data_IF_366898244390
#
_entry.id   IF_366898244390
#
_cell.length_a   1.000
_cell.length_b   1.000
_cell.length_c   1.000
_cell.angle_alpha   90.00
_cell.angle_beta   90.00
_cell.angle_gamma   90.00
#
_symmetry.space_group_name_H-M   'P 1'
#
loop_
_entity.id
_entity.type
_entity.pdbx_description
1 polymer ?
#
# COMPACT_ATOMS: atom_id res chain seq x y z
N UNK A 1 23.01 -72.95 -49.03
CA UNK A 1 21.79 -73.38 -48.67
C UNK A 1 20.82 -72.68 -47.09
N UNK A 2 21.71 -73.18 -46.01
CA UNK A 2 21.86 -73.05 -44.70
C UNK A 2 21.78 -71.00 -44.39
N UNK A 3 23.17 -70.50 -45.41
CA UNK A 3 23.05 -69.05 -45.13
C UNK A 3 22.19 -68.17 -45.81
N UNK A 4 21.06 -69.14 -46.94
CA UNK A 4 20.16 -68.07 -47.56
C UNK A 4 18.84 -68.39 -46.18
N UNK A 5 18.80 -69.15 -45.87
CA UNK A 5 17.97 -69.29 -44.65
C UNK A 5 18.32 -68.93 -43.32
N UNK A 6 19.25 -68.36 -43.15
CA UNK A 6 19.84 -67.61 -42.18
C UNK A 6 19.74 -65.96 -41.88
N UNK A 7 19.84 -65.73 -43.68
CA UNK A 7 19.66 -64.20 -44.01
C UNK A 7 18.16 -63.78 -44.39
N UNK A 8 17.16 -64.60 -44.46
CA UNK A 8 15.68 -64.43 -44.38
C UNK A 8 15.36 -64.39 -42.70
N UNK A 9 16.13 -65.03 -41.92
CA UNK A 9 15.29 -64.67 -40.46
C UNK A 9 15.96 -64.02 -39.89
N UNK A 10 17.32 -63.53 -40.13
CA UNK A 10 17.81 -61.75 -40.02
C UNK A 10 17.26 -60.49 -40.35
N UNK A 11 16.77 -60.93 -41.48
CA UNK A 11 15.79 -59.97 -42.22
C UNK A 11 14.34 -59.69 -42.24
N UNK A 12 13.91 -60.84 -41.39
CA UNK A 12 12.28 -60.92 -40.90
C UNK A 12 12.60 -59.99 -39.29
N UNK A 13 13.71 -60.31 -38.91
CA UNK A 13 13.97 -59.65 -37.12
C UNK A 13 13.92 -58.09 -37.55
N UNK A 14 14.80 -57.86 -38.31
CA UNK A 14 14.74 -56.37 -38.85
C UNK A 14 13.55 -55.86 -39.17
N UNK A 15 12.99 -56.25 -39.88
CA UNK A 15 11.68 -55.78 -40.17
C UNK A 15 10.69 -55.50 -38.90
N UNK A 16 10.50 -56.79 -38.03
CA UNK A 16 9.42 -56.74 -36.94
C UNK A 16 10.50 -55.57 -35.58
N UNK A 17 11.70 -55.18 -35.87
CA UNK A 17 12.34 -54.32 -35.13
C UNK A 17 11.56 -52.95 -35.79
N UNK A 18 11.50 -52.29 -37.10
CA UNK A 18 11.15 -51.31 -37.81
C UNK A 18 9.56 -51.00 -37.14
N UNK A 19 9.00 -52.14 -37.96
CA UNK A 19 7.90 -52.16 -37.20
C UNK A 19 7.20 -51.70 -35.65
N UNK A 20 7.70 -52.26 -35.48
CA UNK A 20 7.91 -52.45 -33.73
C UNK A 20 8.43 -51.18 -33.30
N UNK A 21 9.11 -50.37 -33.65
CA UNK A 21 9.96 -48.60 -33.56
C UNK A 21 8.49 -48.15 -34.24
N UNK A 22 8.52 -48.12 -35.30
CA UNK A 22 7.13 -46.90 -35.80
C UNK A 22 5.80 -47.15 -34.42
N UNK A 23 5.80 -48.21 -34.81
CA UNK A 23 4.30 -48.63 -33.81
C UNK A 23 4.83 -47.63 -32.38
N UNK A 24 5.86 -48.09 -31.57
CA UNK A 24 6.47 -47.61 -30.13
C UNK A 24 6.45 -46.32 -30.88
N UNK A 25 6.82 -45.30 -31.60
CA UNK A 25 7.05 -44.08 -31.87
C UNK A 25 6.09 -43.05 -31.70
N UNK A 26 5.27 -43.94 -33.06
CA UNK A 26 3.56 -43.33 -32.61
C UNK A 26 3.24 -43.34 -31.46
N UNK A 27 2.99 -44.39 -30.81
CA UNK A 27 1.85 -44.17 -29.29
C UNK A 27 2.80 -42.99 -28.58
N UNK A 28 4.27 -42.75 -28.77
CA UNK A 28 4.74 -42.20 -27.77
C UNK A 28 4.59 -40.38 -28.12
N UNK A 29 4.29 -40.32 -29.29
CA UNK A 29 3.56 -39.35 -29.90
C UNK A 29 2.42 -38.66 -29.85
N UNK A 30 1.47 -39.74 -29.83
CA UNK A 30 0.28 -39.50 -29.10
C UNK A 30 -0.22 -39.58 -27.83
N UNK A 31 0.64 -40.37 -26.96
CA UNK A 31 0.72 -39.83 -25.43
C UNK A 31 1.50 -38.10 -25.06
N UNK A 32 2.34 -37.87 -25.83
CA UNK A 32 3.13 -36.75 -26.10
C UNK A 32 1.84 -35.38 -26.25
N UNK A 33 1.13 -35.90 -27.65
CA UNK A 33 0.10 -34.67 -27.84
C UNK A 33 -1.07 -34.38 -27.01
N UNK A 34 -1.53 -35.62 -26.20
CA UNK A 34 -2.60 -36.05 -25.45
C UNK A 34 -2.14 -35.25 -24.16
N UNK A 35 -1.17 -34.83 -23.85
CA UNK A 35 -0.17 -34.47 -22.55
C UNK A 35 -0.31 -33.16 -22.61
N UNK A 36 0.16 -32.72 -24.19
CA UNK A 36 0.46 -30.88 -24.48
C UNK A 36 -0.90 -30.68 -24.43
N UNK A 37 -2.02 -31.19 -25.00
CA UNK A 37 -3.45 -31.00 -24.65
C UNK A 37 -4.16 -30.45 -23.63
N UNK A 38 -3.55 -31.44 -22.86
CA UNK A 38 -4.20 -31.76 -20.71
C UNK A 38 -3.67 -30.19 -20.52
N UNK A 39 -2.42 -29.87 -20.83
CA UNK A 39 -1.19 -28.62 -20.47
C UNK A 39 -2.10 -27.80 -20.57
N UNK A 40 -2.23 -27.50 -21.72
CA UNK A 40 -2.49 -25.97 -22.35
C UNK A 40 -3.97 -25.90 -21.63
N UNK A 41 -5.13 -27.00 -21.35
CA UNK A 41 -6.19 -26.58 -21.27
C UNK A 41 -5.90 -26.47 -19.38
N UNK A 42 -5.02 -27.13 -18.70
CA UNK A 42 -4.71 -26.53 -17.60
C UNK A 42 -4.06 -25.43 -17.33
N UNK A 43 -3.44 -24.77 -18.21
CA UNK A 43 -2.41 -23.29 -18.19
C UNK A 43 -3.82 -22.74 -18.89
N UNK A 44 -4.49 -22.39 -19.77
CA UNK A 44 -5.92 -21.94 -19.76
C UNK A 44 -7.00 -21.78 -18.12
N UNK A 45 -7.11 -22.73 -17.73
CA UNK A 45 -7.91 -23.04 -16.36
C UNK A 45 -7.54 -22.20 -15.24
N UNK A 46 -5.84 -21.95 -14.85
CA UNK A 46 -5.07 -21.55 -14.40
C UNK A 46 -5.16 -19.82 -14.93
N UNK A 47 -5.17 -19.49 -15.93
CA UNK A 47 -4.78 -18.18 -16.43
C UNK A 47 -6.45 -17.62 -16.07
N UNK A 48 -7.58 -17.91 -16.00
CA UNK A 48 -9.04 -18.07 -15.90
C UNK A 48 -8.78 -17.44 -14.45
N UNK A 49 -8.92 -18.51 -14.00
CA UNK A 49 -9.10 -18.45 -12.37
C UNK A 49 -7.64 -17.28 -12.01
N UNK A 50 -6.25 -17.30 -12.46
CA UNK A 50 -5.64 -15.97 -12.22
C UNK A 50 -6.63 -14.58 -12.50
N UNK A 51 -7.24 -14.25 -13.71
CA UNK A 51 -7.78 -13.16 -14.19
C UNK A 51 -9.13 -13.05 -13.80
N UNK A 52 -9.86 -14.11 -13.28
CA UNK A 52 -11.03 -13.96 -12.36
C UNK A 52 -10.43 -13.28 -10.83
N UNK A 53 -9.36 -13.92 -9.94
CA UNK A 53 -8.78 -13.38 -8.74
C UNK A 53 -8.61 -12.31 -9.15
N UNK A 54 -7.86 -11.55 -10.09
CA UNK A 54 -7.08 -10.57 -10.36
C UNK A 54 -8.80 -9.25 -10.53
N UNK A 55 -9.56 -9.28 -11.20
CA UNK A 55 -10.65 -8.89 -11.48
C UNK A 55 -12.15 -8.78 -10.45
N UNK A 56 -11.70 -9.85 -9.65
CA UNK A 56 -12.37 -9.48 -7.95
C UNK A 56 -11.48 -8.51 -7.08
N UNK A 57 -10.65 -8.44 -7.06
CA UNK A 57 -9.35 -7.86 -6.23
C UNK A 57 -9.64 -6.40 -6.51
N UNK A 58 -9.53 -5.86 -8.16
CA UNK A 58 -9.93 -4.66 -8.56
C UNK A 58 -11.27 -4.52 -8.51
N UNK A 59 -12.16 -5.08 -8.48
CA UNK A 59 -13.89 -4.53 -7.98
C UNK A 59 -13.47 -4.49 -6.73
N UNK A 60 -12.93 -5.35 -5.70
CA UNK A 60 -12.80 -4.76 -4.14
C UNK A 60 -11.80 -3.50 -4.45
N UNK A 61 -11.46 -3.71 -4.57
CA UNK A 61 -10.07 -2.04 -4.62
C UNK A 61 -10.78 -0.78 -5.30
N UNK A 62 -11.84 -0.55 -6.42
CA UNK A 62 -12.51 0.04 -6.81
C UNK A 62 -13.45 0.40 -5.89
N UNK A 63 -14.37 -0.63 -5.12
CA UNK A 63 -15.07 0.12 -4.28
C UNK A 63 -14.89 0.61 -3.40
N UNK A 64 -13.72 0.11 -2.86
CA UNK A 64 -13.02 1.00 -1.66
C UNK A 64 -12.53 2.53 -1.70
N UNK A 65 -12.18 2.55 -3.29
CA UNK A 65 -11.71 3.57 -3.78
C UNK A 65 -12.74 4.58 -4.05
N UNK A 66 -13.67 4.16 -4.11
CA UNK A 66 -15.33 4.63 -4.21
C UNK A 66 -15.57 5.39 -3.10
N UNK A 67 -15.67 4.35 -2.34
CA UNK A 67 -15.87 4.81 -0.66
C UNK A 67 -15.19 5.79 -0.12
N UNK A 68 -13.99 5.48 0.00
CA UNK A 68 -13.05 6.33 0.34
C UNK A 68 -13.16 8.03 -0.14
N UNK A 69 -13.45 7.93 -1.67
CA UNK A 69 -13.34 9.73 -2.56
C UNK A 69 -15.04 10.48 -1.85
N UNK A 70 -15.90 9.38 -1.44
CA UNK A 70 -17.03 9.88 -1.55
C UNK A 70 -16.98 10.48 0.13
N UNK A 71 -16.50 9.64 0.98
CA UNK A 71 -16.21 10.18 2.25
C UNK A 71 -15.38 11.46 2.48
N UNK A 72 -14.46 11.85 1.73
CA UNK A 72 -13.38 12.95 1.41
C UNK A 72 -14.57 14.08 0.56
N UNK A 73 -15.14 14.05 0.03
CA UNK A 73 -15.66 14.56 -0.74
C UNK A 73 -17.44 15.16 0.75
N UNK A 74 -17.43 14.04 0.78
CA UNK A 74 -18.74 14.69 2.26
C UNK A 74 -17.74 15.62 3.63
N UNK A 75 -16.86 14.93 3.75
CA UNK A 75 -15.87 15.61 4.72
C UNK A 75 -15.67 17.24 4.36
N UNK A 76 -15.01 17.26 3.04
CA UNK A 76 -14.80 18.24 2.28
C UNK A 76 -15.97 19.54 2.25
N UNK A 77 -17.34 18.96 2.47
CA UNK A 77 -18.50 19.69 1.76
C UNK A 77 -19.12 20.09 3.71
N UNK A 78 -18.68 19.52 4.49
CA UNK A 78 -18.64 19.91 5.70
C UNK A 78 -17.34 20.85 6.69
N UNK A 79 -16.47 20.87 5.57
CA UNK A 79 -15.60 22.17 5.71
C UNK A 79 -16.12 22.88 5.37
N UNK A 80 -16.19 23.20 4.33
CA UNK A 80 -16.91 24.39 3.51
C UNK A 80 -18.26 24.76 3.83
N UNK A 81 -19.05 24.32 4.49
CA UNK A 81 -20.10 24.91 5.40
C UNK A 81 -19.80 25.18 7.00
N UNK A 82 -18.61 24.67 7.50
CA UNK A 82 -18.09 25.16 8.95
C UNK A 82 -17.48 26.74 8.21
N UNK A 83 -16.57 26.63 7.07
CA UNK A 83 -15.43 28.04 6.66
C UNK A 83 -17.12 29.25 6.34
N UNK A 84 -17.85 28.57 5.72
CA UNK A 84 -19.08 29.50 5.32
C UNK A 84 -19.41 30.25 7.06
N UNK A 85 -20.32 29.86 7.38
CA UNK A 85 -20.75 29.99 8.52
C UNK A 85 -19.58 30.45 9.73
N UNK A 86 -18.25 29.94 9.63
CA UNK A 86 -17.04 31.08 10.34
C UNK A 86 -17.25 32.52 9.47
N UNK A 87 -17.26 32.48 8.34
CA UNK A 87 -17.02 33.74 7.67
C UNK A 87 -18.56 34.92 7.95
N UNK A 88 -19.84 34.09 7.63
CA UNK A 88 -20.93 34.54 8.29
C UNK A 88 -20.90 35.21 9.71
N UNK A 89 -20.19 34.66 10.73
CA UNK A 89 -20.28 35.61 11.98
C UNK A 89 -18.89 36.57 12.07
N UNK A 90 -17.74 36.45 11.01
CA UNK A 90 -17.04 37.29 11.10
C UNK A 90 -17.81 38.97 10.24
N UNK A 91 -18.32 39.03 9.48
CA UNK A 91 -19.31 39.95 8.59
C UNK A 91 -20.10 40.49 9.98
N UNK A 92 -20.82 39.46 10.20
CA UNK A 92 -21.61 40.19 11.53
C UNK A 92 -20.85 40.42 12.64
N UNK A 93 -20.10 40.39 12.67
CA UNK A 93 -18.82 41.13 13.85
C UNK A 93 -18.33 42.09 13.14
N UNK A 94 -18.08 41.80 12.18
CA UNK A 94 -17.39 43.56 11.71
C UNK A 94 -18.33 44.55 11.34
N UNK A 95 -19.83 44.21 10.84
CA UNK A 95 -20.56 44.92 11.18
C UNK A 95 -21.47 45.43 12.23
N UNK A 96 -21.51 45.12 13.55
CA UNK A 96 -21.55 45.43 14.76
C UNK A 96 -20.11 46.39 15.52
N UNK A 97 -19.26 46.03 14.82
CA UNK A 97 -17.81 46.92 14.88
C UNK A 97 -18.08 48.38 14.80
N UNK A 98 -18.54 47.93 13.12
CA UNK A 98 -18.46 49.41 12.51
C UNK A 98 -19.67 50.20 13.16
N UNK A 99 -20.77 49.37 13.42
CA UNK A 99 -21.98 50.34 13.92
C UNK A 99 -21.56 50.84 15.52
N UNK A 100 -20.97 49.95 16.10
CA UNK A 100 -19.97 50.40 17.51
C UNK A 100 -19.24 51.61 17.55
N UNK A 101 -18.52 51.39 16.30
CA UNK A 101 -17.48 52.88 15.79
C UNK A 101 -18.24 54.20 15.55
N UNK A 102 -19.11 53.46 14.84
CA UNK A 102 -20.06 54.86 14.12
C UNK A 102 -21.09 55.98 15.46
N UNK A 103 -22.11 54.63 16.42
CA UNK A 103 -22.06 55.32 17.53
C UNK A 103 -21.38 55.97 18.49
N UNK A 104 -20.10 55.46 18.08
CA UNK A 104 -18.95 56.18 19.28
C UNK A 104 -18.59 57.48 18.88
N UNK A 105 -18.25 57.66 17.36
CA UNK A 105 -17.85 58.63 16.69
C UNK A 105 -19.25 59.58 16.75
N UNK A 106 -20.60 59.00 16.53
CA UNK A 106 -22.03 60.31 16.65
C UNK A 106 -22.06 60.31 18.27
N UNK A 107 -21.47 59.66 19.06
CA UNK A 107 -21.37 60.19 20.97
C UNK A 107 -20.65 61.19 21.12
N UNK A 108 -19.26 61.37 20.03
CA UNK A 108 -18.61 62.83 20.19
C UNK A 108 -18.03 62.96 21.54
N UNK A 109 -18.02 62.26 22.43
CA UNK A 109 -17.14 62.48 23.61
C UNK A 109 -15.19 61.66 23.57
N UNK A 110 -14.25 62.62 23.48
CA UNK A 110 -13.28 62.30 24.05
C UNK A 110 -12.66 61.42 25.35
N UNK A 111 -12.51 60.16 25.11
CA UNK A 111 -12.30 58.92 25.93
C UNK A 111 -11.49 60.01 26.75
N UNK A 112 -11.47 59.96 28.40
CA UNK A 112 -10.35 59.95 29.41
C UNK A 112 -8.82 59.28 29.02
N UNK A 113 -8.02 59.66 28.50
CA UNK A 113 -6.58 58.84 28.65
C UNK A 113 -6.50 58.72 30.02
N UNK A 114 -6.30 57.62 30.74
CA UNK A 114 -6.08 57.23 31.53
C UNK A 114 -4.42 57.32 32.63
N UNK A 115 -4.92 58.40 33.14
CA UNK A 115 -3.65 59.07 34.23
C UNK A 115 -3.23 58.20 35.00
N UNK A 116 -1.85 57.78 34.41
CA UNK A 116 -0.83 56.85 35.38
C UNK A 116 -0.82 58.42 36.42
N UNK A 117 -1.05 57.62 37.82
CA UNK A 117 -1.02 58.40 39.40
C UNK A 117 -0.18 57.27 40.20
N UNK A 118 1.01 58.22 40.22
CA UNK A 118 2.22 57.59 41.11
C UNK A 118 2.05 57.44 42.58
N UNK A 119 1.46 56.02 42.93
CA UNK A 119 2.12 55.48 44.28
C UNK A 119 1.07 56.31 45.38
N UNK A 120 0.00 55.83 46.16
CA UNK A 120 -0.58 55.75 46.95
C UNK A 120 -1.06 55.01 48.24
N UNK A 121 -0.09 54.27 49.16
CA UNK A 121 -0.20 53.14 50.23
C UNK A 121 -1.66 52.56 50.99
N UNK A 122 -2.47 51.57 50.36
CA UNK A 122 -3.58 51.28 51.24
C UNK A 122 -4.02 49.36 51.29
N UNK A 123 -3.82 48.52 51.85
CA UNK A 123 -4.44 47.23 52.17
C UNK A 123 -5.86 47.07 51.67
N UNK A 124 -5.88 47.06 50.30
CA UNK A 124 -7.12 46.14 50.32
C UNK A 124 -7.38 44.82 50.06
N UNK A 125 -7.85 43.97 50.99
CA UNK A 125 -7.66 42.32 50.42
C UNK A 125 -7.95 41.98 48.98
N UNK A 126 -7.07 41.36 48.93
CA UNK A 126 -6.51 40.17 47.66
C UNK A 126 -7.96 39.57 47.83
N UNK A 127 -8.77 40.22 46.55
CA UNK A 127 -9.78 38.89 46.24
C UNK A 127 -8.85 37.24 45.29
N UNK A 128 -8.90 36.15 45.67
CA UNK A 128 -8.21 35.69 44.80
C UNK A 128 -8.61 35.58 43.06
N UNK A 129 -7.93 35.83 42.23
CA UNK A 129 -8.30 35.17 40.53
C UNK A 129 -8.69 33.96 40.94
N UNK A 130 -9.38 33.56 41.28
CA UNK A 130 -9.98 32.02 41.44
C UNK A 130 -11.37 31.55 40.12
N UNK A 131 -10.01 31.33 38.72
CA UNK A 131 -11.25 30.23 37.97
C UNK A 131 -11.29 30.32 36.92
N UNK A 132 -10.03 30.74 35.98
CA UNK A 132 -9.18 30.45 34.69
C UNK A 132 -7.92 29.11 35.26
N UNK A 133 -7.06 29.25 36.41
CA UNK A 133 -6.29 28.52 36.76
C UNK A 133 -6.50 27.22 37.19
N UNK A 134 -7.50 26.49 38.09
CA UNK A 134 -7.96 26.04 38.34
C UNK A 134 -8.89 25.04 37.58
N UNK A 135 -9.56 25.48 36.70
CA UNK A 135 -10.27 24.67 35.33
C UNK A 135 -9.04 24.08 34.53
N UNK A 136 -7.60 24.67 34.39
CA UNK A 136 -7.21 24.29 33.60
C UNK A 136 -5.81 23.15 34.62
N UNK A 137 -5.86 23.22 35.84
CA UNK A 137 -5.35 22.31 36.65
C UNK A 137 -5.97 21.06 36.83
N UNK A 138 -7.56 21.12 36.90
CA UNK A 138 -8.47 19.90 37.14
C UNK A 138 -8.37 18.91 35.90
N UNK A 139 -8.53 19.62 34.50
CA UNK A 139 -8.24 19.23 33.00
C UNK A 139 -6.91 18.24 32.82
N UNK A 140 -5.58 19.20 33.27
CA UNK A 140 -4.14 18.57 33.02
C UNK A 140 -4.09 17.15 34.28
N UNK A 141 -5.15 17.46 35.30
CA UNK A 141 -4.72 16.07 36.33
C UNK A 141 -6.04 15.00 35.68
N UNK A 142 -7.12 15.21 34.93
CA UNK A 142 -7.89 14.35 34.62
C UNK A 142 -6.91 13.31 33.24
N UNK A 143 -6.35 13.94 32.64
CA UNK A 143 -5.78 13.58 31.75
C UNK A 143 -4.43 12.48 32.24
N UNK A 144 -3.74 13.26 33.32
CA UNK A 144 -2.80 12.36 33.84
C UNK A 144 -3.07 11.60 34.43
N UNK A 145 -4.37 11.29 34.86
CA UNK A 145 -5.04 10.12 35.45
C UNK A 145 -5.43 9.11 34.16
N UNK A 146 -6.13 9.76 33.12
CA UNK A 146 -6.08 8.67 31.71
C UNK A 146 -5.06 8.17 31.48
N UNK A 147 -3.91 8.62 31.03
CA UNK A 147 -2.79 8.89 30.54
C UNK A 147 -2.05 7.15 31.56
N UNK A 148 -2.09 7.54 32.70
CA UNK A 148 -1.49 6.66 33.90
C UNK A 148 -2.26 5.18 33.70
N UNK A 149 -3.86 5.27 33.84
CA UNK A 149 -5.03 4.44 33.36
C UNK A 149 -4.20 3.25 32.29
N UNK A 150 -4.10 3.89 31.02
CA UNK A 150 -3.45 3.75 30.27
C UNK A 150 -2.26 3.15 30.15
N UNK A 151 -1.05 3.30 30.67
CA UNK A 151 -0.19 2.74 30.81
C UNK A 151 -0.32 1.35 31.03
N UNK A 152 -0.81 1.33 32.68
CA UNK A 152 -0.76 0.23 33.34
C UNK A 152 -1.55 -0.82 33.00
N UNK A 153 -2.51 -0.36 32.11
CA UNK A 153 -3.33 -1.55 31.17
C UNK A 153 -2.53 -2.37 30.02
N UNK A 154 -1.35 -1.14 29.71
CA UNK A 154 -0.74 -1.42 28.33
C UNK A 154 0.29 -2.72 28.99
N UNK A 155 1.11 -1.82 30.26
CA UNK A 155 2.18 -2.83 31.29
C UNK A 155 1.82 -4.36 31.55
N UNK A 156 0.01 -4.24 32.03
CA UNK A 156 -0.65 -5.41 32.27
C UNK A 156 -0.38 -6.35 31.01
N UNK A 157 -0.75 -5.83 29.59
CA UNK A 157 -1.04 -6.48 28.27
C UNK A 157 0.46 -7.09 28.33
N UNK A 158 1.29 -6.34 28.28
CA UNK A 158 2.87 -6.58 27.71
C UNK A 158 3.29 -7.84 28.89
N UNK A 159 2.67 -7.72 30.42
CA UNK A 159 3.72 -8.90 31.27
C UNK A 159 2.82 -10.36 30.88
N UNK A 160 1.51 -10.08 30.55
CA UNK A 160 0.52 -11.03 30.26
C UNK A 160 0.57 -11.94 28.56
N UNK A 161 1.65 -11.31 27.82
CA UNK A 161 2.15 -11.74 26.24
C UNK A 161 3.55 -12.92 26.91
N UNK A 162 3.78 -13.97 26.84
CA UNK A 162 4.72 -14.77 26.48
C UNK A 162 4.54 -14.66 24.77
N UNK A 163 5.93 -13.93 24.26
CA UNK A 163 6.35 -13.95 23.19
C UNK A 163 5.89 -15.54 22.32
N UNK A 164 4.86 -15.19 21.91
CA UNK A 164 4.33 -16.75 20.88
C UNK A 164 3.68 -15.59 19.65
N UNK A 165 3.71 -15.94 18.37
CA UNK A 165 2.62 -16.33 17.57
C UNK A 165 1.50 -15.30 16.83
N UNK A 166 1.67 -14.80 15.17
CA UNK A 166 1.14 -14.85 14.47
C UNK A 166 -0.40 -14.66 15.02
N UNK A 167 -0.57 -14.34 13.79
CA UNK A 167 -2.52 -14.29 13.14
C UNK A 167 -3.28 -13.61 13.83
N UNK A 168 -3.90 -12.59 13.06
CA UNK A 168 -5.52 -12.20 12.29
C UNK A 168 -6.13 -11.72 13.13
N UNK A 169 -7.51 -10.64 12.81
CA UNK A 169 -8.34 -10.31 13.06
C UNK A 169 -9.75 -10.80 13.49
N UNK A 170 -10.28 -11.39 14.65
CA UNK A 170 -11.49 -11.94 14.81
C UNK A 170 -12.69 -10.77 14.78
N UNK A 171 -13.71 -11.22 14.03
CA UNK A 171 -14.57 -10.96 13.92
C UNK A 171 -16.03 -11.78 14.72
N UNK A 172 -17.02 -11.52 15.04
CA UNK A 172 -17.82 -11.55 16.25
C UNK A 172 -18.85 -12.95 16.06
N UNK A 173 -18.91 -13.55 17.46
CA UNK A 173 -19.74 -13.65 17.87
C UNK A 173 -20.97 -14.87 16.98
N UNK A 174 -20.88 -16.51 17.68
CA UNK A 174 -22.01 -17.05 18.61
C UNK A 174 -21.36 -18.39 18.61
N UNK A 175 -21.87 -18.84 19.84
CA UNK A 175 -21.58 -20.28 20.72
C UNK A 175 -22.16 -21.82 19.90
N UNK A 176 -22.02 -22.92 21.35
CA UNK A 176 -20.45 -24.20 20.57
C UNK A 176 -22.02 -25.43 20.38
N UNK A 177 -21.93 -26.16 19.58
CA UNK A 177 -21.84 -27.68 20.30
C UNK A 177 -20.82 -28.80 19.74
N UNK A 178 -20.45 -29.53 20.60
CA UNK A 178 -19.47 -30.66 20.18
C UNK A 178 -19.80 -31.61 18.91
N UNK A 179 -18.21 -32.06 18.67
CA UNK A 179 -18.30 -33.64 18.61
C UNK A 179 -16.48 -34.08 17.71
N UNK A 180 -15.92 -34.67 18.54
CA UNK A 180 -14.62 -35.27 18.29
C UNK A 180 -15.41 -35.74 16.80
N UNK A 181 -14.03 -35.87 16.13
CA UNK A 181 -13.57 -36.94 15.14
C UNK A 181 -12.21 -37.06 14.64
N UNK A 182 -11.13 -38.04 15.20
CA UNK A 182 -9.79 -37.81 14.62
C UNK A 182 -9.61 -38.54 13.08
N UNK A 183 -8.34 -38.48 12.59
CA UNK A 183 -8.02 -38.91 11.59
C UNK A 183 -7.40 -37.78 10.50
N UNK A 184 -6.37 -37.48 10.09
CA UNK A 184 -5.40 -38.21 9.55
C UNK A 184 -3.91 -37.96 9.58
N UNK A 185 -2.46 -38.57 9.92
CA UNK A 185 -1.49 -38.76 8.44
C UNK A 185 -0.34 -37.71 8.60
N UNK A 186 0.74 -38.31 8.83
CA UNK A 186 1.84 -37.88 8.79
C UNK A 186 2.41 -37.63 7.09
N UNK A 187 3.43 -36.73 7.08
CA UNK A 187 4.63 -36.20 6.23
C UNK A 187 4.14 -36.77 5.13
N UNK A 188 4.89 -36.91 3.98
CA UNK A 188 6.24 -36.09 3.98
C UNK A 188 6.34 -34.77 3.03
N UNK A 189 7.46 -33.55 3.34
CA UNK A 189 8.13 -32.72 2.19
C UNK A 189 8.49 -33.29 1.15
N UNK A 190 8.06 -32.29 -0.16
CA UNK A 190 8.72 -32.21 -1.25
C UNK A 190 9.24 -31.22 -1.73
N UNK A 191 10.55 -30.90 -1.59
CA UNK A 191 11.54 -29.94 -2.42
C UNK A 191 11.35 -29.80 -4.02
N UNK A 192 10.73 -28.84 -3.92
CA UNK A 192 10.53 -28.58 -5.82
C UNK A 192 11.34 -27.43 -6.35
N UNK A 193 12.30 -27.37 -7.26
CA UNK A 193 13.30 -26.25 -7.62
C UNK A 193 12.80 -25.62 -8.49
N UNK A 194 13.93 -24.55 -7.96
CA UNK A 194 12.99 -22.46 -8.66
C UNK A 194 12.76 -22.96 -10.27
N UNK A 195 12.10 -22.54 -11.08
CA UNK A 195 12.44 -22.03 -12.47
C UNK A 195 12.36 -20.39 -12.68
N UNK A 196 12.73 -20.21 -13.90
CA UNK A 196 13.72 -19.11 -14.15
C UNK A 196 12.62 -18.08 -14.77
N UNK A 197 12.43 -16.96 -15.34
CA UNK A 197 11.21 -16.74 -16.14
C UNK A 197 12.42 -15.97 -17.55
N UNK A 198 11.87 -16.61 -18.75
CA UNK A 198 12.21 -16.32 -19.97
C UNK A 198 11.63 -14.67 -19.95
N UNK A 199 13.18 -14.27 -21.02
CA UNK A 199 12.82 -12.86 -21.87
C UNK A 199 11.46 -12.54 -22.56
N UNK A 200 11.47 -11.16 -22.80
CA UNK A 200 9.92 -10.64 -23.36
C UNK A 200 10.46 -10.72 -25.24
N UNK A 201 10.38 -11.46 -25.74
CA UNK A 201 10.45 -11.03 -26.79
C UNK A 201 8.96 -9.52 -27.95
N UNK A 202 9.48 -9.43 -29.03
CA UNK A 202 9.52 -7.79 -29.81
C UNK A 202 8.12 -7.85 -29.86
N UNK A 203 6.96 -6.85 -29.85
CA UNK A 203 6.05 -6.60 -30.56
C UNK A 203 6.35 -6.30 -31.79
N UNK A 204 5.17 -6.49 -32.82
CA UNK A 204 5.17 -5.57 -33.82
C UNK A 204 4.50 -4.30 -33.91
N UNK A 205 4.66 -3.39 -34.78
CA UNK A 205 4.34 -1.68 -34.80
C UNK A 205 3.24 -1.92 -35.68
N UNK A 206 2.30 -1.19 -35.32
CA UNK A 206 0.88 -0.89 -35.72
C UNK A 206 0.72 0.90 -35.52
N UNK A 207 0.38 1.44 -37.18
CA UNK A 207 0.27 3.14 -37.29
C UNK A 207 -0.31 3.88 -36.88
N UNK A 208 0.04 4.78 -36.44
CA UNK A 208 -0.59 6.15 -36.12
C UNK A 208 -1.73 6.63 -36.31
N UNK A 209 -2.27 6.81 -34.95
CA UNK A 209 -3.85 7.71 -35.34
C UNK A 209 -3.81 8.86 -34.41
N UNK A 210 -4.40 10.21 -34.72
CA UNK A 210 -3.46 11.63 -34.33
C UNK A 210 -4.07 11.64 -32.85
N UNK A 211 -3.45 12.02 -32.42
CA UNK A 211 -4.01 13.04 -30.51
C UNK A 211 -4.69 14.23 -30.23
N UNK A 212 -5.48 14.09 -29.73
CA UNK A 212 -6.53 15.05 -29.54
C UNK A 212 -5.20 16.25 -28.70
N UNK A 213 -5.11 17.46 -28.81
CA UNK A 213 -4.71 17.94 -27.99
C UNK A 213 -5.12 18.06 -26.68
N UNK A 214 -4.83 18.00 -25.58
CA UNK A 214 -5.57 18.30 -24.39
C UNK A 214 -4.17 19.33 -23.51
N UNK A 215 -4.70 20.38 -23.17
CA UNK A 215 -3.99 21.46 -22.50
C UNK A 215 -3.04 20.89 -21.22
N UNK A 216 -1.54 21.97 -20.88
CA UNK A 216 -0.70 21.15 -19.96
C UNK A 216 -1.77 22.07 -18.30
N UNK A 217 -1.53 20.77 -17.55
CA UNK A 217 -2.05 21.32 -16.43
C UNK A 217 -0.96 21.52 -15.58
N UNK A 218 -0.17 22.27 -15.21
CA UNK A 218 1.23 22.34 -13.98
C UNK A 218 0.92 21.37 -13.04
N UNK A 219 2.17 20.27 -12.96
CA UNK A 219 2.54 20.03 -11.97
C UNK A 219 3.82 19.73 -11.76
N UNK A 220 4.58 20.91 -12.00
CA UNK A 220 5.74 21.17 -11.61
C UNK A 220 6.58 20.98 -9.82
N UNK A 221 7.18 20.38 -10.00
CA UNK A 221 8.52 20.12 -8.69
C UNK A 221 9.04 18.92 -8.50
N UNK A 222 8.45 17.28 -9.19
CA UNK A 222 9.31 16.38 -9.07
C UNK A 222 10.53 16.01 -9.59
N UNK A 223 10.59 16.87 -11.16
CA UNK A 223 11.58 16.08 -12.00
C UNK A 223 12.83 15.64 -11.44
N UNK A 224 13.23 17.03 -10.96
CA UNK A 224 14.53 17.30 -10.47
C UNK A 224 15.36 16.57 -9.42
N UNK A 225 14.30 16.40 -8.32
CA UNK A 225 14.72 15.23 -7.26
C UNK A 225 14.95 14.04 -7.73
N UNK A 226 13.80 13.56 -8.73
CA UNK A 226 14.11 12.08 -9.19
C UNK A 226 15.70 12.16 -9.50
N UNK A 227 16.06 12.76 -10.47
CA UNK A 227 17.44 13.00 -11.15
C UNK A 227 18.49 13.07 -10.34
N UNK A 228 18.31 13.67 -9.43
CA UNK A 228 19.39 14.14 -8.18
C UNK A 228 19.43 12.55 -7.54
N UNK A 229 18.53 12.13 -7.04
CA UNK A 229 18.34 10.86 -6.19
C UNK A 229 18.96 9.67 -7.02
N UNK A 230 18.81 9.59 -8.53
CA UNK A 230 19.79 8.31 -9.35
C UNK A 230 21.06 8.86 -9.59
N UNK A 231 21.35 10.24 -10.28
CA UNK A 231 22.57 10.59 -9.83
C UNK A 231 23.31 9.98 -8.61
N UNK A 232 23.47 10.23 -7.73
CA UNK A 232 23.35 9.88 -6.33
C UNK A 232 23.83 8.33 -6.68
N UNK A 233 22.33 7.79 -6.70
CA UNK A 233 22.32 6.65 -6.66
C UNK A 233 23.88 5.81 -7.22
N UNK A 234 23.60 5.94 -8.86
CA UNK A 234 24.94 5.77 -9.48
C UNK A 234 26.16 5.84 -8.91
N UNK A 235 26.39 7.49 -8.65
CA UNK A 235 27.58 7.24 -7.97
C UNK A 235 28.00 6.54 -6.96
N UNK A 236 26.90 6.09 -5.79
CA UNK A 236 27.35 5.22 -4.95
C UNK A 236 27.71 3.68 -5.11
N UNK A 237 26.69 3.41 -6.38
CA UNK A 237 27.23 1.83 -6.73
C UNK A 237 28.19 2.30 -7.52
N UNK A 238 28.73 2.97 -8.46
CA UNK A 238 30.71 3.37 -8.90
C UNK A 238 31.23 3.16 -7.61
N UNK A 239 30.91 3.94 -6.47
CA UNK A 239 31.94 3.86 -5.45
C UNK A 239 31.80 2.26 -4.52
N UNK A 240 31.07 1.00 -5.16
CA UNK A 240 31.03 0.05 -4.78
C UNK A 240 30.09 -0.47 -3.53
N UNK A 241 29.28 0.23 -3.11
CA UNK A 241 28.25 0.30 -2.09
C UNK A 241 27.66 -0.76 -2.71
N UNK A 242 26.94 -1.61 -1.72
CA UNK A 242 26.01 -2.31 -1.81
C UNK A 242 24.30 -2.07 -1.73
N UNK A 243 23.55 -2.79 -3.19
CA UNK A 243 22.57 -1.86 -3.54
C UNK A 243 21.43 -1.50 -2.55
N UNK A 244 21.71 -2.38 -1.21
CA UNK A 244 20.52 -2.55 -0.56
C UNK A 244 20.80 -1.15 0.64
N UNK A 245 22.13 -0.80 0.71
CA UNK A 245 22.48 0.19 0.91
C UNK A 245 22.37 1.77 0.42
N UNK A 246 22.69 1.70 -0.78
CA UNK A 246 22.38 2.67 -1.53
C UNK A 246 20.56 2.88 -2.05
N UNK A 247 19.79 1.71 -1.62
CA UNK A 247 18.49 1.90 -1.67
C UNK A 247 17.89 2.66 -0.44
N UNK A 248 18.77 2.43 1.01
CA UNK A 248 18.13 2.77 2.11
C UNK A 248 18.49 4.20 2.31
N UNK A 249 19.80 4.51 1.33
CA UNK A 249 20.49 5.94 1.36
C UNK A 249 20.04 7.14 0.38
N UNK A 250 19.23 6.32 -0.82
CA UNK A 250 19.00 7.38 -2.16
C UNK A 250 17.09 6.97 -1.69
N UNK A 251 16.74 6.16 -1.40
CA UNK A 251 15.00 5.60 -1.51
C UNK A 251 14.93 5.69 -2.75
N UNK A 252 15.37 5.37 -3.42
CA UNK A 252 15.44 4.65 -4.84
C UNK A 252 15.29 2.78 -4.86
N UNK A 253 14.41 2.26 -5.64
CA UNK A 253 13.83 1.00 -5.77
C UNK A 253 15.02 0.32 -5.56
N UNK A 254 15.16 -1.09 -4.88
CA UNK A 254 16.33 -2.19 -5.35
C UNK A 254 15.78 -2.69 -6.53
N UNK A 255 15.23 -2.78 -7.00
CA UNK A 255 14.79 -3.55 -8.71
C UNK A 255 15.63 -2.41 -9.91
N UNK A 256 15.40 -1.09 -9.15
CA UNK A 256 15.88 0.03 -10.29
C UNK A 256 17.48 0.41 -9.95
N UNK A 257 17.58 0.55 -8.61
CA UNK A 257 19.36 -0.20 -8.62
C UNK A 257 20.15 -0.97 -9.27
N UNK A 258 19.38 -2.16 -9.21
CA UNK A 258 20.01 -3.37 -9.90
C UNK A 258 20.17 -3.24 -11.51
N UNK A 259 19.13 -2.65 -11.83
CA UNK A 259 19.02 -2.64 -13.80
C UNK A 259 20.03 -1.37 -13.77
N UNK A 260 20.50 -0.40 -13.18
CA UNK A 260 21.24 0.76 -13.20
C UNK A 260 22.60 0.22 -12.74
N UNK A 261 22.82 -1.09 -11.88
CA UNK A 261 23.93 -1.35 -11.65
C UNK A 261 24.67 -2.37 -13.30
N UNK A 262 23.28 -2.64 -13.40
CA UNK A 262 23.63 -3.72 -14.91
C UNK A 262 24.42 -3.00 -16.14
N UNK A 263 23.68 -1.66 -15.82
CA UNK A 263 23.92 -0.94 -16.78
C UNK A 263 25.58 0.23 -17.23
N UNK A 264 25.87 -0.07 -15.72
CA UNK A 264 27.06 0.77 -15.41
C UNK A 264 27.71 -0.29 -15.92
N UNK A 265 27.53 -1.80 -16.11
CA UNK A 265 28.80 -2.89 -16.14
C UNK A 265 28.90 -3.06 -17.43
N UNK A 266 28.16 -2.91 -18.34
CA UNK A 266 27.74 -3.10 -19.88
C UNK A 266 28.54 -1.74 -20.99
N UNK A 267 28.91 -0.40 -19.97
CA UNK A 267 29.24 0.42 -20.43
C UNK A 267 30.70 0.16 -19.74
#
# INVERSE_FOLDING_TARGET
MTEILGALIILGAVLLLIVRYIIHRRQRSEEDDEDLAASIEKLKKELQQSADTIIKRLGSHVTKLEGLLREADDRRVRLETRVADAQRLEWALRQRIEELERRLRDTGQPMPTPAVHPAESLPVAAAPPMSSQEVRRTDGDEFAAVLHQSILREQARAAAEPSNTYVQPQTYAQQPTAMRSTVRQEMPQQRSPIPVPPAPTARPAVPASPSPQLVPTEEADEPVREDETIIKARALLRAGRTIEQVARETGVEIGALRLMKQMTQRD
#
